data_IF_683469005798
#
_entry.id   IF_683469005798
#
_cell.length_a   1.000
_cell.length_b   1.000
_cell.length_c   1.000
_cell.angle_alpha   90.00
_cell.angle_beta   90.00
_cell.angle_gamma   90.00
#
_symmetry.space_group_name_H-M   'P 1'
#
loop_
_entity.id
_entity.type
_entity.pdbx_description
1 polymer ?
#
# COMPACT_ATOMS: atom_id res chain seq x y z
N UNK A 1 3.55 -23.86 8.88
CA UNK A 1 3.80 -22.98 9.95
C UNK A 1 2.74 -22.45 10.32
N UNK A 2 2.56 -21.70 11.36
CA UNK A 2 1.75 -20.27 11.39
C UNK A 2 2.33 -18.78 10.93
N UNK A 3 1.45 -18.45 10.13
CA UNK A 3 2.21 -17.10 9.71
C UNK A 3 2.85 -16.33 10.35
N UNK A 4 3.73 -15.41 10.61
CA UNK A 4 4.77 -14.75 11.43
C UNK A 4 4.77 -13.24 10.94
N UNK A 5 4.72 -12.53 11.95
CA UNK A 5 4.20 -10.81 11.57
C UNK A 5 6.09 -10.41 11.97
N UNK A 6 6.74 -9.85 10.85
CA UNK A 6 8.14 -9.45 11.31
C UNK A 6 8.07 -7.68 10.64
N UNK A 7 9.67 -7.04 11.10
CA UNK A 7 9.59 -6.28 10.32
C UNK A 7 10.23 -6.60 9.19
N UNK A 8 9.92 -5.74 7.78
CA UNK A 8 10.55 -5.79 6.55
C UNK A 8 12.05 -5.65 6.44
N UNK A 9 12.66 -6.86 5.73
CA UNK A 9 14.25 -6.40 5.42
C UNK A 9 14.19 -6.24 3.97
N UNK A 10 15.57 -5.55 3.53
CA UNK A 10 15.77 -5.39 1.86
C UNK A 10 15.41 -6.38 1.11
N UNK A 11 15.87 -7.71 1.17
CA UNK A 11 15.61 -8.98 0.89
C UNK A 11 14.48 -9.49 0.38
N UNK A 12 12.94 -9.12 1.43
CA UNK A 12 11.99 -8.65 0.83
C UNK A 12 11.27 -8.42 -0.58
N UNK A 13 12.27 -7.33 -0.44
CA UNK A 13 11.39 -6.15 -1.94
C UNK A 13 10.67 -7.21 -2.71
N UNK A 14 11.56 -8.15 -3.52
CA UNK A 14 11.12 -8.91 -4.75
C UNK A 14 9.56 -9.43 -4.22
N UNK A 15 9.39 -10.38 -3.32
CA UNK A 15 8.72 -10.89 -2.92
C UNK A 15 7.39 -9.90 -2.28
N UNK A 16 7.50 -9.11 -1.79
CA UNK A 16 6.47 -8.13 -1.71
C UNK A 16 5.82 -6.62 -2.78
N UNK A 17 6.81 -7.09 -3.77
CA UNK A 17 6.36 -6.31 -5.73
C UNK A 17 5.23 -7.56 -5.85
N UNK A 18 5.93 -8.92 -5.50
CA UNK A 18 4.78 -10.16 -6.14
C UNK A 18 3.58 -10.25 -5.60
N UNK A 19 3.21 -10.04 -4.49
CA UNK A 19 2.70 -9.90 -3.16
C UNK A 19 1.28 -8.57 -3.89
N UNK A 20 2.21 -8.00 -4.11
CA UNK A 20 1.45 -6.05 -4.91
C UNK A 20 1.08 -6.59 -6.53
N UNK A 21 1.09 -7.02 -6.92
CA UNK A 21 0.82 -7.52 -8.20
C UNK A 21 -0.31 -8.37 -8.15
N UNK A 22 -0.04 -9.04 -7.52
CA UNK A 22 -0.95 -10.90 -7.10
C UNK A 22 -2.27 -10.45 -6.32
N UNK A 23 -1.93 -8.90 -6.19
CA UNK A 23 -3.55 -8.38 -4.69
C UNK A 23 -4.05 -7.37 -5.82
N UNK A 24 -3.31 -6.87 -6.46
CA UNK A 24 -3.33 -5.45 -7.17
C UNK A 24 -4.72 -4.81 -8.44
N UNK A 25 -5.66 -6.15 -8.41
CA UNK A 25 -6.70 -6.15 -8.50
C UNK A 25 -7.86 -6.22 -7.80
N UNK A 26 -8.11 -4.70 -7.10
CA UNK A 26 -8.94 -4.90 -5.91
C UNK A 26 -8.95 -5.85 -5.00
N UNK A 27 -7.82 -6.66 -5.03
CA UNK A 27 -7.61 -8.05 -3.80
C UNK A 27 -7.12 -9.35 -4.79
N UNK A 28 -7.19 -9.24 -5.84
CA UNK A 28 -6.71 -10.20 -6.77
C UNK A 28 -5.94 -10.13 -7.95
N UNK A 29 -5.44 -11.24 -8.48
CA UNK A 29 -4.35 -10.71 -9.05
C UNK A 29 -4.08 -10.34 -10.70
N UNK A 30 -3.76 -8.75 -10.69
CA UNK A 30 -3.59 -7.65 -11.25
C UNK A 30 -2.35 -8.61 -12.94
N UNK A 31 -1.90 -9.51 -12.70
CA UNK A 31 -0.88 -9.97 -13.76
C UNK A 31 -1.65 -9.81 -14.94
N UNK A 32 -2.76 -10.13 -15.32
CA UNK A 32 -2.82 -9.37 -16.54
C UNK A 32 -3.18 -8.35 -17.01
N UNK A 33 -3.40 -7.14 -16.11
CA UNK A 33 -3.50 -5.84 -16.28
C UNK A 33 -2.29 -5.02 -16.38
N UNK A 34 -1.08 -5.63 -16.01
CA UNK A 34 0.17 -5.25 -15.57
C UNK A 34 1.54 -6.08 -16.73
N UNK A 35 1.40 -6.21 -17.26
CA UNK A 35 2.45 -6.75 -18.41
C UNK A 35 4.01 -6.34 -17.81
N UNK A 36 4.35 -5.44 -17.42
CA UNK A 36 5.39 -4.70 -16.52
C UNK A 36 5.06 -5.21 -15.00
N UNK A 37 5.52 -6.09 -14.77
CA UNK A 37 5.65 -6.86 -12.83
C UNK A 37 5.71 -6.32 -12.44
N UNK A 38 6.93 -4.99 -12.14
CA UNK A 38 7.55 -4.42 -11.32
C UNK A 38 6.49 -2.98 -10.71
N UNK A 39 5.80 -2.17 -12.37
CA UNK A 39 5.13 -1.35 -12.41
C UNK A 39 4.40 -1.13 -10.78
N UNK A 40 3.84 -2.04 -10.67
CA UNK A 40 2.90 -1.68 -9.28
C UNK A 40 3.90 -1.82 -7.96
N UNK A 41 5.07 -3.10 -7.97
CA UNK A 41 5.86 -2.76 -6.88
C UNK A 41 6.12 -1.45 -6.73
N UNK A 42 7.03 -0.76 -7.77
CA UNK A 42 7.40 0.59 -7.60
C UNK A 42 6.39 1.97 -7.25
N UNK A 43 5.28 1.42 -7.66
CA UNK A 43 4.20 2.83 -7.39
C UNK A 43 3.80 2.31 -5.70
N UNK A 44 3.63 1.36 -5.77
CA UNK A 44 2.68 1.20 -4.06
C UNK A 44 3.54 0.51 -3.35
N UNK A 45 4.61 -0.15 -3.30
CA UNK A 45 5.56 -0.68 -2.28
C UNK A 45 6.74 -0.48 -2.06
N UNK A 46 7.58 0.50 -2.99
CA UNK A 46 8.97 0.96 -2.69
C UNK A 46 9.45 1.62 -2.41
N UNK A 47 8.36 3.00 -2.69
CA UNK A 47 8.41 4.42 -1.47
C UNK A 47 8.35 4.21 -0.41
N UNK A 48 7.64 3.36 0.46
CA UNK A 48 7.09 2.67 1.66
C UNK A 48 8.92 1.78 2.12
N UNK A 49 9.42 1.25 1.20
CA UNK A 49 10.75 0.34 1.88
C UNK A 49 11.44 1.23 1.74
N UNK A 50 11.82 2.51 1.09
CA UNK A 50 12.81 3.26 1.03
C UNK A 50 12.75 4.57 1.74
N UNK A 51 11.86 4.80 1.89
CA UNK A 51 11.61 6.22 3.00
C UNK A 51 10.96 6.09 4.01
N UNK A 52 9.79 5.09 4.61
CA UNK A 52 9.92 4.05 5.68
C UNK A 52 9.83 3.12 6.46
N UNK A 53 11.05 2.61 6.10
CA UNK A 53 11.12 0.80 6.51
C UNK A 53 11.15 0.45 7.90
N UNK A 54 11.01 1.10 8.49
CA UNK A 54 10.50 1.55 10.16
C UNK A 54 9.31 1.06 10.19
N UNK A 55 8.21 1.51 9.22
CA UNK A 55 6.98 1.19 9.29
C UNK A 55 6.09 0.46 8.42
N UNK A 56 7.39 -0.96 7.84
CA UNK A 56 6.95 -1.77 6.55
C UNK A 56 7.38 -2.76 7.35
N UNK A 57 6.00 -3.85 7.34
CA UNK A 57 6.07 -5.07 7.90
C UNK A 57 5.43 -6.29 7.03
N UNK A 58 6.20 -7.36 7.20
CA UNK A 58 6.03 -8.73 6.52
C UNK A 58 4.94 -10.06 7.30
N UNK A 59 4.17 -10.37 6.46
CA UNK A 59 3.61 -11.29 7.04
C UNK A 59 4.39 -12.91 6.25
N UNK A 60 4.97 -13.49 7.17
CA UNK A 60 5.90 -14.48 6.90
C UNK A 60 5.34 -15.57 7.01
N UNK A 61 4.72 -16.45 5.98
CA UNK A 61 4.51 -17.97 5.96
C UNK A 61 5.22 -19.39 6.19
N UNK A 62 6.54 -18.98 6.37
CA UNK A 62 7.76 -20.05 6.59
C UNK A 62 8.35 -20.24 5.02
N UNK A 63 7.33 -19.94 4.39
CA UNK A 63 8.45 -19.70 2.82
C UNK A 63 8.85 -18.76 2.16
N UNK A 64 8.32 -17.53 3.18
CA UNK A 64 8.79 -16.22 2.69
C UNK A 64 7.68 -15.27 2.83
N UNK A 65 7.73 -13.86 2.04
CA UNK A 65 6.75 -13.03 2.47
C UNK A 65 5.34 -13.42 1.61
N UNK A 66 4.69 -13.58 2.12
CA UNK A 66 3.42 -13.96 1.66
C UNK A 66 2.24 -12.71 1.99
N UNK A 67 2.90 -11.29 2.15
CA UNK A 67 1.74 -10.04 2.65
C UNK A 67 2.96 -9.30 3.40
N UNK A 68 2.25 -7.65 3.27
CA UNK A 68 2.97 -6.70 4.07
C UNK A 68 1.75 -6.01 4.29
N UNK A 69 2.08 -4.95 5.09
CA UNK A 69 1.53 -3.57 5.99
C UNK A 69 2.97 -2.44 5.70
N UNK A 70 2.67 -1.69 5.17
CA UNK A 70 2.95 -0.15 4.77
C UNK A 70 2.72 0.94 5.48
N UNK A 71 3.41 1.32 5.90
CA UNK A 71 2.65 2.67 6.67
C UNK A 71 3.34 4.15 6.16
N UNK A 72 2.88 5.68 6.20
CA UNK A 72 4.02 6.55 6.31
C UNK A 72 3.41 7.61 7.64
N UNK A 73 4.21 8.06 8.44
CA UNK A 73 3.79 8.74 9.65
C UNK A 73 2.82 10.09 9.66
N UNK A 74 3.46 10.91 8.40
CA UNK A 74 2.92 11.82 8.00
C UNK A 74 2.61 12.52 6.15
N UNK A 75 1.60 11.84 5.84
CA UNK A 75 1.21 11.53 4.19
C UNK A 75 1.99 12.60 3.72
N UNK A 76 1.67 14.26 4.04
CA UNK A 76 1.92 15.29 3.01
C UNK A 76 3.77 15.01 3.13
N UNK A 77 4.49 15.10 4.26
CA UNK A 77 5.87 14.80 3.92
C UNK A 77 6.47 13.49 2.99
N UNK A 78 6.01 12.62 3.26
CA UNK A 78 5.86 11.15 2.65
C UNK A 78 5.80 11.74 0.82
N UNK A 79 4.61 12.31 0.63
CA UNK A 79 4.70 12.51 -1.06
C UNK A 79 5.52 13.45 -1.56
N UNK A 80 5.83 14.36 -0.74
CA UNK A 80 6.96 15.23 -0.50
C UNK A 80 8.28 14.49 -0.50
N UNK A 81 8.72 13.72 -0.10
CA UNK A 81 9.67 13.26 -0.28
C UNK A 81 10.14 11.87 -1.52
N UNK A 82 8.59 11.79 -1.69
CA UNK A 82 8.92 10.73 -3.37
C UNK A 82 8.66 11.90 -4.25
N UNK A 83 8.25 13.14 -4.22
CA UNK A 83 8.43 13.12 -5.54
C UNK A 83 9.93 14.23 -6.04
N UNK A 84 10.75 14.41 -4.79
CA UNK A 84 12.27 14.77 -4.36
C UNK A 84 12.90 13.26 -5.15
N UNK A 85 12.66 12.23 -4.37
CA UNK A 85 13.77 11.19 -4.32
C UNK A 85 13.52 10.01 -4.77
N UNK A 86 12.37 9.71 -5.00
CA UNK A 86 11.79 8.46 -5.34
C UNK A 86 11.22 8.59 -7.31
N UNK A 87 9.81 9.12 -7.38
CA UNK A 87 9.67 9.45 -8.63
C UNK A 87 10.73 9.39 -9.82
N UNK A 88 11.22 10.39 -9.67
CA UNK A 88 12.11 10.79 -10.73
C UNK A 88 13.36 9.20 -11.15
N UNK A 89 13.59 8.71 -10.48
CA UNK A 89 14.02 6.89 -10.92
C UNK A 89 12.77 6.41 -10.97
N UNK A 90 11.73 5.98 -10.96
CA UNK A 90 10.74 5.12 -11.48
C UNK A 90 10.13 5.64 -12.49
N UNK A 91 10.12 6.98 -13.01
CA UNK A 91 9.97 8.01 -13.92
C UNK A 91 10.89 7.52 -15.34
N UNK A 92 12.14 7.25 -14.72
CA UNK A 92 13.15 6.56 -15.51
C UNK A 92 12.92 4.99 -16.10
N UNK A 93 12.45 4.55 -14.96
CA UNK A 93 12.52 3.09 -15.30
C UNK A 93 11.61 2.69 -16.01
N UNK A 94 10.50 3.39 -16.12
CA UNK A 94 8.82 3.01 -16.49
C UNK A 94 8.96 4.10 -17.73
N UNK A 95 9.22 4.70 -18.85
CA UNK A 95 8.98 6.12 -19.66
C UNK A 95 7.64 5.59 -20.12
N UNK A 96 6.82 6.67 -20.53
CA UNK A 96 5.74 6.85 -21.51
C UNK A 96 5.89 5.58 -22.67
N UNK A 97 5.07 4.53 -22.49
CA UNK A 97 4.84 3.52 -23.96
C UNK A 97 3.39 3.96 -24.47
N UNK A 98 3.71 4.81 -25.26
CA UNK A 98 2.55 4.84 -26.88
C UNK A 98 2.10 3.28 -26.94
N UNK A 99 2.65 2.16 -26.60
CA UNK A 99 1.77 0.81 -27.07
C UNK A 99 1.57 0.42 -25.85
N UNK A 100 1.11 1.02 -24.87
CA UNK A 100 0.62 0.78 -23.54
C UNK A 100 -1.05 0.74 -23.22
N UNK A 101 -1.90 -0.23 -23.18
CA UNK A 101 -2.69 0.01 -23.01
C UNK A 101 -3.34 -0.62 -21.85
N UNK A 102 -5.15 -0.20 -21.56
CA UNK A 102 -5.65 -0.59 -20.02
C UNK A 102 -4.97 -0.14 -18.97
N UNK A 103 -4.89 -0.87 -17.85
CA UNK A 103 -4.86 -0.44 -16.84
C UNK A 103 -3.54 -0.05 -16.17
N UNK A 104 -2.29 -0.51 -16.90
CA UNK A 104 -1.35 0.05 -17.05
C UNK A 104 -0.78 1.09 -17.63
N UNK A 105 -1.13 1.68 -18.63
CA UNK A 105 -1.43 3.11 -19.60
C UNK A 105 -1.74 3.77 -18.75
N UNK A 106 -3.10 3.68 -17.86
CA UNK A 106 -3.50 4.44 -17.02
C UNK A 106 -2.30 5.13 -15.65
N UNK A 107 -1.88 3.75 -15.05
CA UNK A 107 -1.07 4.04 -14.19
C UNK A 107 0.23 4.97 -14.58
N UNK A 108 0.99 4.56 -16.02
CA UNK A 108 1.83 5.52 -16.53
C UNK A 108 2.19 6.63 -16.51
N UNK A 109 0.22 6.83 -17.31
CA UNK A 109 -0.03 8.61 -17.77
C UNK A 109 -0.30 8.85 -16.06
N UNK A 110 -0.64 8.46 -15.16
CA UNK A 110 -0.41 8.83 -13.88
C UNK A 110 0.67 8.86 -12.95
N UNK A 111 1.38 8.26 -13.71
CA UNK A 111 3.28 8.43 -13.06
C UNK A 111 3.89 9.33 -13.40
N UNK A 112 3.56 9.78 -14.55
CA UNK A 112 4.39 10.95 -15.31
C UNK A 112 3.29 12.29 -15.22
N UNK A 113 2.65 12.40 -14.49
CA UNK A 113 1.78 13.52 -14.51
C UNK A 113 2.10 13.76 -12.72
N UNK A 114 2.75 15.27 -12.76
CA UNK A 114 3.26 15.74 -11.42
C UNK A 114 2.17 15.98 -10.58
N UNK A 115 1.80 15.69 -8.99
CA UNK A 115 0.89 15.87 -8.52
C UNK A 115 -0.20 14.68 -8.47
N UNK A 116 0.45 13.85 -9.53
CA UNK A 116 -1.32 13.02 -9.64
C UNK A 116 -1.49 11.77 -8.37
N UNK A 117 -0.16 10.55 -8.11
CA UNK A 117 0.37 10.08 -7.53
C UNK A 117 0.05 10.84 -5.44
N UNK A 118 -0.07 12.26 -5.35
CA UNK A 118 -0.68 12.62 -4.18
C UNK A 118 -2.23 12.03 -3.59
N UNK A 119 -2.09 11.58 -2.49
CA UNK A 119 -3.36 10.47 -1.87
C UNK A 119 -4.05 12.60 -1.14
N UNK A 120 -5.53 12.33 -0.73
CA UNK A 120 -6.14 13.17 -0.13
C UNK A 120 -5.62 13.28 1.19
N UNK A 121 -5.37 14.78 1.84
CA UNK A 121 -4.73 14.74 3.45
C UNK A 121 -5.97 14.81 4.16
N UNK A 122 -5.92 13.94 5.63
CA UNK A 122 -6.54 14.46 6.76
C UNK A 122 -6.25 14.59 7.80
N UNK A 123 -6.18 15.83 8.20
CA UNK A 123 -5.81 16.28 9.57
C UNK A 123 -5.97 15.62 10.41
N UNK A 124 -6.90 15.37 10.54
CA UNK A 124 -6.78 14.49 12.29
C UNK A 124 -6.43 12.83 11.87
N UNK A 125 -6.34 12.34 10.82
CA UNK A 125 -5.68 10.82 10.13
C UNK A 125 -4.58 11.37 9.71
N UNK A 126 -2.91 11.73 10.12
CA UNK A 126 -1.90 12.34 9.40
C UNK A 126 -1.38 11.32 8.24
N UNK A 127 -1.43 9.91 9.44
CA UNK A 127 -0.87 8.57 8.57
C UNK A 127 -1.73 7.93 7.32
N UNK A 128 -1.17 7.37 6.71
CA UNK A 128 -1.50 6.40 5.89
C UNK A 128 -0.75 5.11 5.95
N UNK A 129 -1.76 4.04 5.54
CA UNK A 129 -0.98 2.73 5.37
C UNK A 129 -1.49 1.88 4.02
N UNK A 130 -1.50 0.69 3.98
CA UNK A 130 -1.32 -0.40 2.73
C UNK A 130 -0.86 -0.87 3.51
N UNK A 131 -1.87 -2.43 3.07
CA UNK A 131 -2.20 -3.84 3.50
C UNK A 131 -2.45 -4.70 2.58
N UNK A 132 -1.75 -5.76 1.65
CA UNK A 132 -1.94 -6.46 0.97
C UNK A 132 -1.36 -8.09 1.67
N UNK A 133 -2.40 -8.89 1.31
CA UNK A 133 -2.24 -10.33 1.75
C UNK A 133 -2.49 -11.42 0.61
N UNK A 134 -1.41 -12.31 0.17
CA UNK A 134 -1.71 -13.44 -0.60
C UNK A 134 -3.54 -14.08 0.00
N UNK A 135 -4.20 -14.70 -0.91
CA UNK A 135 -5.11 -15.51 -0.59
C UNK A 135 -5.04 -16.60 1.04
N UNK A 136 -3.92 -17.29 0.63
CA UNK A 136 -3.97 -18.94 1.36
C UNK A 136 -3.79 -18.07 2.91
N UNK A 137 -3.11 -17.03 3.17
CA UNK A 137 -2.73 -16.26 4.44
C UNK A 137 -4.04 -15.80 5.11
N UNK A 138 -5.05 -15.54 4.36
CA UNK A 138 -6.40 -14.54 4.68
C UNK A 138 -7.17 -15.03 5.55
N UNK A 139 -7.94 -14.67 6.48
CA UNK A 139 -8.70 -15.34 7.51
C UNK A 139 -8.74 -15.84 8.66
N UNK A 140 -6.85 -16.05 8.84
CA UNK A 140 -6.48 -16.28 10.40
C UNK A 140 -6.16 -15.34 11.44
N UNK A 141 -6.78 -14.03 11.09
CA UNK A 141 -6.01 -12.91 11.83
C UNK A 141 -5.24 -12.53 11.54
N UNK A 142 -4.52 -12.49 10.42
CA UNK A 142 -2.84 -12.26 10.30
C UNK A 142 -2.96 -10.61 10.32
N UNK A 143 -3.80 -10.11 8.98
CA UNK A 143 -3.89 -8.81 8.70
C UNK A 143 -4.35 -7.71 10.22
N UNK A 144 -5.76 -8.32 10.86
CA UNK A 144 -5.62 -7.53 11.93
C UNK A 144 -4.27 -7.56 12.87
N UNK A 145 -3.54 -8.58 13.54
CA UNK A 145 -2.36 -8.36 13.84
C UNK A 145 -0.79 -7.75 13.56
N UNK A 146 -0.89 -7.82 11.88
CA UNK A 146 -0.10 -6.61 11.45
C UNK A 146 -0.62 -5.52 11.59
N UNK A 147 -1.82 -4.82 11.11
CA UNK A 147 -2.60 -3.64 11.76
C UNK A 147 -2.59 -3.06 12.57
N UNK A 148 -2.50 -3.92 14.00
CA UNK A 148 -2.56 -3.19 15.24
C UNK A 148 -0.96 -2.99 15.91
N UNK A 149 -0.58 -3.80 15.43
CA UNK A 149 1.20 -3.85 15.54
C UNK A 149 1.39 -2.05 14.57
N UNK A 150 1.15 -2.41 13.32
CA UNK A 150 1.11 -0.70 12.80
C UNK A 150 0.73 0.45 13.77
N UNK A 151 -0.34 0.18 14.05
CA UNK A 151 -0.86 1.06 14.31
C UNK A 151 -0.08 1.36 16.14
N UNK A 152 0.35 0.61 16.79
CA UNK A 152 1.49 0.91 17.99
C UNK A 152 2.59 1.63 17.14
N UNK A 153 3.21 1.34 16.10
CA UNK A 153 4.06 1.87 15.89
C UNK A 153 4.24 2.92 15.49
N UNK A 154 2.87 3.70 14.52
CA UNK A 154 2.72 5.21 14.22
C UNK A 154 2.10 6.06 15.74
N UNK A 155 1.09 5.62 16.57
CA UNK A 155 1.10 6.31 17.81
C UNK A 155 2.39 6.04 18.58
N UNK A 156 2.99 5.26 19.02
CA UNK A 156 4.46 5.53 19.40
C UNK A 156 5.43 6.91 18.92
N UNK A 157 5.35 7.13 16.75
CA UNK A 157 5.85 8.10 16.67
C UNK A 157 5.15 9.09 16.60
N UNK A 158 4.05 9.27 17.57
CA UNK A 158 3.70 10.96 17.32
C UNK A 158 1.83 10.87 16.60
N UNK A 159 1.80 9.83 15.89
CA UNK A 159 0.51 9.96 14.94
C UNK A 159 -0.23 10.03 16.03
N UNK A 160 -1.93 10.98 15.46
CA UNK A 160 -2.70 11.15 15.93
C UNK A 160 -4.04 10.24 15.01
N UNK A 161 -3.82 9.52 14.27
CA UNK A 161 -4.74 8.88 13.09
C UNK A 161 -4.37 8.67 12.13
N UNK A 162 -4.67 7.24 11.92
CA UNK A 162 -3.98 7.04 10.43
C UNK A 162 -5.42 6.41 9.04
N UNK A 163 -5.64 6.81 8.09
CA UNK A 163 -6.12 7.10 6.91
C UNK A 163 -5.62 5.86 5.78
N UNK A 164 -6.65 5.06 4.96
CA UNK A 164 -6.39 4.28 3.98
C UNK A 164 -7.71 5.07 2.97
N UNK A 165 -6.72 4.64 1.57
CA UNK A 165 -8.13 4.67 0.83
C UNK A 165 -8.58 3.27 -0.15
N UNK A 166 -9.67 2.74 -0.12
CA UNK A 166 -9.62 0.83 -0.52
C UNK A 166 -10.98 1.65 -1.98
N UNK A 167 -10.18 0.25 -2.86
CA UNK A 167 -10.93 0.78 -3.99
C UNK A 167 -12.56 0.13 -3.74
N UNK A 168 -13.72 1.21 -4.14
CA UNK A 168 -14.86 0.63 -4.33
C UNK A 168 -15.04 -0.70 -4.58
N UNK A 169 -14.48 -1.57 -5.49
CA UNK A 169 -14.75 -2.86 -5.70
C UNK A 169 -14.41 -3.90 -4.56
N UNK A 170 -13.88 -3.32 -3.42
CA UNK A 170 -13.36 -4.20 -2.32
C UNK A 170 -14.14 -4.36 -1.75
N UNK A 171 -15.33 -5.03 -1.32
CA UNK A 171 -16.23 -4.85 -0.19
C UNK A 171 -15.63 -5.91 1.01
N UNK A 172 -15.00 -6.42 0.54
CA UNK A 172 -14.32 -7.37 1.58
C UNK A 172 -13.75 -6.58 2.44
N UNK A 173 -12.78 -6.00 1.89
CA UNK A 173 -11.27 -5.44 2.91
C UNK A 173 -12.59 -3.75 3.21
N UNK A 174 -13.55 -3.66 2.93
CA UNK A 174 -14.30 -2.34 3.13
C UNK A 174 -14.94 -3.13 4.68
N UNK A 175 -15.39 -3.94 4.88
CA UNK A 175 -15.84 -4.49 5.81
C UNK A 175 -14.75 -4.87 6.84
N UNK A 176 -13.35 -5.14 6.37
CA UNK A 176 -12.24 -5.54 7.33
C UNK A 176 -12.00 -4.35 8.07
N UNK A 177 -11.86 -3.29 7.90
CA UNK A 177 -11.39 -2.00 8.09
C UNK A 177 -12.98 -1.53 9.03
N UNK A 178 -13.67 -1.62 8.45
CA UNK A 178 -15.05 -1.32 9.36
C UNK A 178 -14.82 -1.97 10.92
N UNK A 179 -14.92 -3.68 11.24
CA UNK A 179 -15.16 -4.27 11.85
C UNK A 179 -13.73 -3.77 12.86
N UNK A 180 -12.47 -3.35 12.09
CA UNK A 180 -11.38 -2.49 13.29
C UNK A 180 -11.67 -1.46 13.62
N UNK A 181 -13.27 -0.48 13.03
CA UNK A 181 -13.03 0.53 13.57
C UNK A 181 -13.15 1.87 13.08
N UNK A 182 -12.51 1.55 11.64
CA UNK A 182 -12.39 2.46 11.11
C UNK A 182 -13.46 3.14 10.40
N UNK A 183 -13.64 4.32 10.78
CA UNK A 183 -15.15 5.12 10.01
C UNK A 183 -14.75 6.20 8.22
N UNK A 184 -15.65 5.85 7.62
CA UNK A 184 -15.80 6.52 6.25
C UNK A 184 -16.08 8.01 6.25
N UNK A 185 -14.60 8.44 5.64
CA UNK A 185 -14.20 9.88 5.43
C UNK A 185 -14.48 10.43 4.24
N UNK A 186 -14.40 9.80 2.89
CA UNK A 186 -14.10 10.63 2.24
C UNK A 186 -14.76 9.54 0.91
N UNK A 187 -15.82 9.63 -0.16
CA UNK A 187 -15.54 8.64 -1.40
C UNK A 187 -15.55 9.92 -2.77
N UNK A 188 -14.75 8.86 -3.70
CA UNK A 188 -14.62 8.81 -4.77
C UNK A 188 -15.12 8.34 -6.19
N UNK A 189 -14.93 8.59 -7.39
CA UNK A 189 -15.36 7.79 -8.13
C UNK A 189 -14.28 6.07 -8.12
N UNK A 190 -13.62 5.81 -7.47
CA UNK A 190 -12.19 4.77 -7.60
C UNK A 190 -12.53 4.73 -6.38
N UNK A 191 -12.51 5.14 -5.12
CA UNK A 191 -12.37 4.74 -3.35
C UNK A 191 -12.48 5.34 -2.81
N UNK A 192 -13.06 4.64 -1.70
CA UNK A 192 -13.39 5.12 0.14
C UNK A 192 -12.23 5.38 0.71
N UNK A 193 -11.89 6.20 0.99
CA UNK A 193 -10.94 7.01 2.20
C UNK A 193 -11.48 6.70 3.46
N UNK A 194 -10.90 5.57 4.44
CA UNK A 194 -11.38 5.40 5.72
C UNK A 194 -10.18 6.14 6.91
N UNK A 195 -10.45 6.37 7.77
CA UNK A 195 -9.82 6.73 8.97
C UNK A 195 -10.08 6.15 10.35
N UNK A 196 -9.10 6.12 11.21
CA UNK A 196 -8.83 5.70 12.16
C UNK A 196 -8.16 6.62 13.36
N UNK A 197 -8.76 6.58 14.57
CA UNK A 197 -8.21 7.27 15.63
C UNK A 197 -7.20 6.26 15.87
N UNK A 198 -6.06 7.08 16.45
CA UNK A 198 -4.60 6.02 17.25
C UNK A 198 -4.73 7.00 18.52
#
# INVERSE_FOLDING_TARGET
>A
MPTRVRPAEPSDRDALYEVCLLTGDAGRDATALYPDRSLLGDVFVGPYLALCPDLALVADDGTGAAGYALGALETVRFEQACELSWWPEVRARHPVDPAASGDQAALLEVLHRPGALVAPSFPDYPSHLHIDLLEHIRGGGVGRRMLELLFVLLSESGSSGVHLGVDLRNIGAQQFYRRLGFVDLQATDDALYLGLPL
#
